data_IF_630517563285
#
_entry.id   IF_630517563285
#
_cell.length_a   1.000
_cell.length_b   1.000
_cell.length_c   1.000
_cell.angle_alpha   90.00
_cell.angle_beta   90.00
_cell.angle_gamma   90.00
#
_symmetry.space_group_name_H-M   'P 1'
#
loop_
_entity.id
_entity.type
_entity.pdbx_description
1 polymer ?
#
# COMPACT_ATOMS: atom_id res chain seq x y z
N UNK A 1 76.17 29.71 6.61
CA UNK A 1 76.18 29.01 5.51
C UNK A 1 75.59 27.85 4.86
N UNK A 2 75.94 27.12 6.01
CA UNK A 2 75.53 25.21 5.66
C UNK A 2 73.97 25.12 6.15
N UNK A 3 73.65 25.58 7.33
CA UNK A 3 72.11 25.66 7.09
C UNK A 3 71.63 26.35 6.63
N UNK A 4 71.53 27.25 5.59
CA UNK A 4 71.04 27.62 4.54
C UNK A 4 71.20 27.10 3.42
N UNK A 5 72.23 26.22 2.96
CA UNK A 5 72.30 25.41 2.11
C UNK A 5 72.04 23.75 1.97
N UNK A 6 71.68 23.50 3.43
CA UNK A 6 70.90 22.68 3.42
C UNK A 6 69.25 22.70 3.37
N UNK A 7 68.78 23.94 3.86
CA UNK A 7 67.65 24.01 3.70
C UNK A 7 67.34 24.75 2.18
N UNK A 8 68.11 25.40 1.45
CA UNK A 8 67.92 25.45 -0.17
C UNK A 8 67.86 24.09 -0.95
N UNK A 9 68.43 23.11 -0.51
CA UNK A 9 68.24 21.91 -0.81
C UNK A 9 67.56 21.40 -1.05
N UNK A 10 66.73 21.02 0.12
CA UNK A 10 65.46 20.24 1.40
C UNK A 10 64.51 20.88 -0.37
N UNK A 11 64.57 22.11 -0.50
CA UNK A 11 63.27 23.31 -0.60
C UNK A 11 63.47 22.60 -2.32
N UNK A 12 64.69 22.49 -2.96
CA UNK A 12 64.78 22.35 -4.10
C UNK A 12 64.10 21.24 -4.61
N UNK A 13 64.77 20.22 -3.65
CA UNK A 13 63.99 19.03 -3.66
C UNK A 13 62.61 19.01 -3.54
N UNK A 14 61.89 19.24 -3.23
CA UNK A 14 60.65 19.50 -3.17
C UNK A 14 59.69 19.84 -4.13
N UNK A 15 60.47 20.66 -5.01
CA UNK A 15 60.01 21.55 -6.01
C UNK A 15 60.69 20.59 -7.60
N UNK A 16 61.41 19.02 -6.99
CA UNK A 16 61.76 18.35 -8.15
C UNK A 16 63.09 18.82 -8.72
N UNK A 17 63.49 18.99 -8.13
CA UNK A 17 65.06 20.08 -8.74
C UNK A 17 66.10 18.94 -7.65
N UNK A 18 66.61 17.86 -8.38
CA UNK A 18 67.94 17.19 -7.43
C UNK A 18 69.17 18.31 -7.86
N UNK A 19 70.05 18.56 -6.71
CA UNK A 19 71.31 18.44 -7.14
C UNK A 19 71.96 19.47 -7.95
N UNK A 20 70.90 20.56 -7.87
CA UNK A 20 71.57 21.98 -8.07
C UNK A 20 71.83 22.75 -6.81
N UNK A 21 73.16 22.85 -7.32
CA UNK A 21 74.05 23.91 -6.55
C UNK A 21 73.66 25.17 -6.57
N UNK A 22 72.63 26.06 -6.22
CA UNK A 22 72.92 27.42 -6.43
C UNK A 22 73.28 27.96 -6.55
N UNK A 23 73.67 29.05 -7.99
CA UNK A 23 74.54 29.23 -8.20
C UNK A 23 74.44 31.01 -7.93
N UNK A 24 74.80 31.54 -6.75
CA UNK A 24 74.32 32.86 -6.34
C UNK A 24 75.41 33.90 -6.75
N UNK A 25 76.39 33.29 -8.37
CA UNK A 25 76.99 34.36 -9.16
C UNK A 25 75.99 34.77 -10.23
N UNK A 26 74.73 34.42 -10.66
CA UNK A 26 74.05 34.64 -11.25
C UNK A 26 72.63 35.94 -11.01
N UNK A 27 72.75 36.24 -9.53
CA UNK A 27 72.01 36.96 -9.04
C UNK A 27 72.78 38.30 -8.73
N UNK A 28 72.46 39.36 -9.02
CA UNK A 28 72.73 40.93 -9.44
C UNK A 28 73.77 41.42 -8.40
N UNK A 29 74.10 42.69 -8.17
CA UNK A 29 74.91 43.08 -7.66
C UNK A 29 74.34 43.99 -6.70
N UNK A 30 73.15 43.78 -6.33
CA UNK A 30 72.21 44.19 -4.79
C UNK A 30 71.71 43.04 -4.41
N UNK A 31 71.28 43.36 -3.10
CA UNK A 31 70.84 42.19 -2.32
C UNK A 31 69.27 42.12 -2.12
N UNK A 32 68.70 43.21 -2.67
CA UNK A 32 67.33 42.74 -2.99
C UNK A 32 66.85 42.05 -4.39
N UNK A 33 67.45 42.11 -5.39
CA UNK A 33 67.69 41.24 -6.60
C UNK A 33 67.73 40.04 -5.72
N UNK A 34 69.18 39.68 -5.45
CA UNK A 34 69.23 37.89 -4.75
C UNK A 34 67.91 37.46 -4.15
N UNK A 35 67.19 38.81 -3.07
CA UNK A 35 65.83 38.04 -2.03
C UNK A 35 64.89 37.92 -3.24
N UNK A 36 64.82 38.84 -4.19
CA UNK A 36 63.40 38.35 -4.82
C UNK A 36 63.48 37.39 -6.11
N UNK A 37 64.20 37.25 -6.49
CA UNK A 37 65.14 36.48 -7.09
C UNK A 37 64.54 34.73 -6.85
N UNK A 38 65.36 34.49 -5.40
CA UNK A 38 65.22 33.58 -4.60
C UNK A 38 63.57 33.40 -4.27
N UNK A 39 62.50 35.03 -3.84
CA UNK A 39 61.68 34.18 -3.45
C UNK A 39 60.53 34.77 -4.93
N UNK A 40 60.79 34.65 -5.71
CA UNK A 40 60.51 33.78 -6.82
C UNK A 40 60.48 32.90 -7.43
N UNK A 41 61.05 32.37 -6.93
CA UNK A 41 61.60 30.62 -7.00
C UNK A 41 60.82 29.67 -5.73
N UNK A 42 60.54 30.32 -4.62
CA UNK A 42 59.54 29.77 -3.27
C UNK A 42 58.38 29.79 -3.49
N UNK A 43 57.63 31.35 -3.77
CA UNK A 43 56.63 32.02 -3.99
C UNK A 43 56.65 33.15 -4.62
N UNK A 44 55.60 33.34 -5.88
CA UNK A 44 55.65 34.16 -6.24
C UNK A 44 55.05 35.10 -6.47
N UNK A 45 53.96 35.49 -4.72
CA UNK A 45 52.75 36.27 -4.35
C UNK A 45 53.34 36.73 -3.49
N UNK A 46 55.22 36.78 -3.04
CA UNK A 46 55.35 37.72 -2.17
C UNK A 46 57.16 38.82 -2.86
N UNK A 47 57.29 40.30 -2.41
CA UNK A 47 58.01 40.41 -3.23
C UNK A 47 59.11 40.95 -1.79
N UNK A 48 60.35 41.02 -1.45
CA UNK A 48 61.16 41.36 -0.40
C UNK A 48 61.65 42.94 -0.75
N UNK A 49 61.60 43.77 -0.24
CA UNK A 49 61.67 45.56 -0.24
C UNK A 49 62.92 45.86 0.66
N UNK A 50 63.83 46.74 0.53
CA UNK A 50 64.46 47.35 1.48
C UNK A 50 63.89 49.07 2.20
N UNK A 51 63.83 49.07 3.22
CA UNK A 51 63.85 50.80 3.60
C UNK A 51 65.09 51.07 3.67
N UNK A 52 65.00 52.75 3.55
CA UNK A 52 66.20 53.49 3.33
C UNK A 52 66.64 53.12 4.51
N UNK A 53 66.31 52.80 5.78
CA UNK A 53 67.56 52.62 7.34
C UNK A 53 68.12 50.84 6.91
N UNK A 54 67.71 50.54 5.95
CA UNK A 54 68.44 48.96 5.54
C UNK A 54 67.73 47.68 5.75
N UNK A 55 66.65 47.91 6.85
CA UNK A 55 65.92 46.70 7.10
C UNK A 55 64.76 46.01 5.54
N UNK A 56 65.06 44.83 5.85
CA UNK A 56 64.31 44.42 5.21
C UNK A 56 63.04 43.44 4.95
N UNK A 57 61.91 43.57 4.66
CA UNK A 57 60.48 43.41 4.97
C UNK A 57 59.82 42.53 3.26
N UNK A 58 58.89 42.04 3.74
CA UNK A 58 58.51 41.19 2.65
C UNK A 58 56.81 42.19 2.64
N UNK A 59 56.50 41.72 1.41
CA UNK A 59 55.22 42.25 0.77
C UNK A 59 54.40 41.32 -0.05
N UNK A 60 53.10 41.09 0.50
CA UNK A 60 52.11 40.07 0.01
C UNK A 60 51.70 40.46 -1.41
N UNK A 61 51.42 40.36 -2.42
CA UNK A 61 50.55 40.83 -3.38
C UNK A 61 49.51 39.72 -3.67
N UNK A 62 48.35 40.22 -3.77
CA UNK A 62 47.28 39.52 -4.50
C UNK A 62 47.10 39.08 -5.80
N UNK A 63 48.25 38.99 -6.52
CA UNK A 63 48.27 37.98 -7.55
C UNK A 63 50.24 38.38 -8.31
N UNK A 64 50.71 37.61 -8.87
CA UNK A 64 51.64 37.20 -9.45
C UNK A 64 52.12 38.34 -10.24
N UNK A 65 51.57 39.25 -10.96
CA UNK A 65 52.03 39.93 -12.00
C UNK A 65 52.00 41.32 -10.87
N UNK A 66 51.45 41.83 -10.09
CA UNK A 66 51.76 42.94 -9.06
C UNK A 66 52.74 42.50 -8.49
N UNK A 67 53.07 40.99 -7.95
CA UNK A 67 54.38 41.02 -7.61
C UNK A 67 55.53 40.98 -8.39
N UNK A 68 55.36 40.79 -9.75
CA UNK A 68 56.48 41.29 -10.53
C UNK A 68 56.58 42.58 -10.59
N UNK A 69 55.92 43.44 -10.89
CA UNK A 69 55.91 45.26 -11.13
C UNK A 69 56.50 45.74 -10.04
N UNK A 70 55.78 45.34 -8.58
CA UNK A 70 56.57 45.70 -7.44
C UNK A 70 58.41 44.98 -7.00
N UNK A 71 58.58 43.99 -7.75
CA UNK A 71 60.24 43.35 -7.98
C UNK A 71 60.81 44.38 -8.73
N UNK A 72 60.43 44.97 -9.81
CA UNK A 72 60.80 45.65 -10.74
C UNK A 72 61.09 46.70 -10.64
N UNK A 73 60.24 47.26 -9.91
CA UNK A 73 59.92 49.16 -9.57
C UNK A 73 61.20 48.66 -8.15
N UNK A 74 61.17 47.85 -7.00
CA UNK A 74 62.48 48.32 -6.01
C UNK A 74 64.21 47.70 -6.51
N UNK A 75 64.40 46.63 -7.38
CA UNK A 75 65.13 46.75 -8.41
C UNK A 75 66.08 47.69 -8.78
N UNK A 76 64.91 48.94 -10.07
CA UNK A 76 65.03 50.13 -10.69
C UNK A 76 65.52 51.28 -9.34
N UNK A 77 64.98 50.98 -7.88
CA UNK A 77 65.41 52.01 -6.56
C UNK A 77 66.65 51.83 -6.25
N UNK A 78 66.86 50.08 -6.01
CA UNK A 78 67.81 49.87 -5.55
C UNK A 78 69.24 50.38 -6.60
N UNK A 79 68.92 49.93 -7.69
CA UNK A 79 70.11 50.17 -8.81
C UNK A 79 70.91 51.68 -8.45
N UNK A 80 70.04 52.96 -7.53
CA UNK A 80 70.49 53.98 -7.58
C UNK A 80 71.06 54.04 -6.60
N UNK A 81 70.89 53.42 -5.51
CA UNK A 81 71.72 53.44 -4.12
C UNK A 81 73.20 53.12 -3.95
N UNK A 82 74.15 53.80 -3.69
CA UNK A 82 75.84 53.77 -3.71
C UNK A 82 75.65 53.63 -1.87
N UNK A 83 75.87 52.30 -1.71
CA UNK A 83 75.83 52.07 -0.45
C UNK A 83 76.83 50.79 0.19
N UNK A 84 78.12 51.13 0.82
CA UNK A 84 79.52 50.06 0.91
C UNK A 84 78.18 48.74 1.81
N UNK A 85 77.71 48.19 1.41
CA UNK A 85 76.98 47.01 1.60
C UNK A 85 77.72 46.34 2.85
N UNK A 86 77.74 45.81 4.15
CA UNK A 86 78.24 45.62 5.58
C UNK A 86 77.46 44.00 5.19
N UNK A 87 78.62 42.86 5.01
CA UNK A 87 78.18 41.17 5.07
C UNK A 87 77.21 40.67 6.28
N UNK A 88 76.99 41.66 7.21
CA UNK A 88 76.57 41.16 8.36
C UNK A 88 74.97 41.49 7.99
N UNK A 89 74.41 41.98 7.14
CA UNK A 89 73.34 42.59 7.19
C UNK A 89 72.39 41.15 5.99
N UNK A 90 73.36 40.79 5.64
CA UNK A 90 73.19 39.90 4.33
C UNK A 90 72.86 38.42 4.70
N UNK A 91 73.28 38.18 6.17
CA UNK A 91 72.94 36.68 6.85
C UNK A 91 71.82 37.41 7.88
N UNK A 92 71.40 38.17 8.43
CA UNK A 92 70.20 38.49 8.63
C UNK A 92 68.83 38.78 7.64
N UNK A 93 68.74 39.03 6.96
CA UNK A 93 68.14 38.87 5.62
C UNK A 93 67.54 37.59 5.32
N UNK A 94 68.75 36.47 5.02
CA UNK A 94 68.18 35.48 4.43
C UNK A 94 67.52 34.72 5.60
N UNK A 95 67.93 34.83 7.07
CA UNK A 95 67.07 34.68 8.20
C UNK A 95 65.84 34.84 8.19
N UNK A 96 65.59 35.76 7.74
CA UNK A 96 64.39 36.62 8.09
C UNK A 96 63.30 36.06 6.54
N UNK A 97 63.95 35.37 5.14
CA UNK A 97 63.46 34.94 4.52
C UNK A 97 62.85 33.50 4.28
N UNK A 98 64.17 32.91 5.53
CA UNK A 98 63.56 31.43 5.50
C UNK A 98 62.59 31.31 6.50
N UNK A 99 62.64 32.20 8.01
CA UNK A 99 61.46 32.15 9.03
C UNK A 99 60.38 32.27 8.33
N UNK A 100 60.29 33.49 7.20
CA UNK A 100 58.91 33.45 6.55
C UNK A 100 58.12 32.96 5.84
N UNK A 101 59.41 32.08 4.75
CA UNK A 101 58.79 30.92 3.51
C UNK A 101 58.24 29.78 4.77
N UNK A 102 58.90 29.75 5.69
CA UNK A 102 58.52 27.94 6.40
C UNK A 102 56.96 28.63 7.49
N UNK A 103 56.97 30.09 7.46
CA UNK A 103 55.58 30.20 8.26
C UNK A 103 54.26 30.46 6.85
N UNK A 104 54.98 30.58 5.92
CA UNK A 104 53.56 30.25 4.96
C UNK A 104 53.56 29.16 4.66
N UNK A 105 54.80 28.07 4.52
CA UNK A 105 54.09 26.77 4.51
C UNK A 105 53.52 26.42 5.77
N UNK A 106 53.35 26.47 7.04
CA UNK A 106 52.87 26.01 8.04
C UNK A 106 50.97 26.64 7.81
N UNK A 107 51.05 27.89 7.41
CA UNK A 107 49.54 28.81 7.44
C UNK A 107 48.89 27.74 6.38
N UNK A 108 49.38 27.08 4.94
CA UNK A 108 49.12 26.68 3.65
C UNK A 108 48.84 25.29 4.32
N UNK A 109 49.80 24.29 5.14
CA UNK A 109 49.46 23.36 5.48
C UNK A 109 48.14 22.98 6.55
N UNK A 110 47.56 24.27 7.45
CA UNK A 110 47.01 24.58 8.95
C UNK A 110 45.77 25.19 7.16
N UNK A 111 45.37 25.75 6.52
CA UNK A 111 44.43 26.15 5.49
C UNK A 111 43.68 24.49 4.73
N UNK A 112 45.07 23.69 4.61
CA UNK A 112 44.74 22.80 4.09
C UNK A 112 43.63 21.81 5.13
N UNK A 113 44.16 21.33 5.92
CA UNK A 113 43.27 21.13 7.57
C UNK A 113 42.12 21.28 7.65
N UNK A 114 42.11 22.64 7.92
CA UNK A 114 40.74 23.63 7.30
C UNK A 114 39.87 22.96 6.56
N UNK A 115 40.41 23.21 5.34
CA UNK A 115 39.16 22.82 4.44
C UNK A 115 38.99 21.09 4.16
N UNK A 116 40.43 20.58 4.67
CA UNK A 116 39.72 18.89 4.85
C UNK A 116 38.50 18.40 6.06
N UNK A 117 38.44 19.60 6.93
CA UNK A 117 37.65 18.97 7.88
C UNK A 117 36.34 19.62 7.77
N UNK A 118 36.77 20.86 7.04
CA UNK A 118 35.14 21.33 6.30
C UNK A 118 34.38 20.34 5.52
N UNK A 119 35.00 19.86 4.68
CA UNK A 119 34.67 18.91 3.51
C UNK A 119 34.15 17.50 4.36
N UNK A 120 34.76 17.21 5.83
CA UNK A 120 34.22 16.29 6.39
C UNK A 120 32.83 16.48 6.93
N UNK A 121 32.78 17.44 7.59
CA UNK A 121 32.02 18.26 8.37
C UNK A 121 30.32 18.72 7.48
N UNK A 122 30.66 18.78 6.16
CA UNK A 122 30.01 18.76 5.11
C UNK A 122 28.81 17.36 4.48
N UNK A 123 29.76 16.36 4.33
CA UNK A 123 29.47 15.17 4.12
C UNK A 123 28.97 14.61 5.53
N UNK A 124 29.08 14.36 6.56
CA UNK A 124 28.41 14.35 7.44
C UNK A 124 27.19 15.00 8.25
N UNK A 125 27.08 16.00 7.66
CA UNK A 125 25.70 16.74 7.72
C UNK A 125 24.86 16.08 6.55
N UNK A 126 25.22 16.00 5.47
CA UNK A 126 24.60 15.29 4.27
C UNK A 126 23.63 14.27 4.73
N UNK A 127 24.92 13.39 5.17
CA UNK A 127 24.81 11.77 6.01
C UNK A 127 23.68 11.69 6.92
N UNK A 128 23.62 13.22 7.65
CA UNK A 128 22.68 13.23 8.80
C UNK A 128 21.46 13.76 7.95
N UNK A 129 20.94 14.53 7.24
CA UNK A 129 20.13 15.17 6.47
C UNK A 129 19.33 13.76 5.41
N UNK A 130 20.17 12.83 4.96
CA UNK A 130 19.63 11.48 4.29
C UNK A 130 19.12 10.96 5.50
N UNK A 131 19.53 10.48 6.65
CA UNK A 131 19.01 9.52 7.14
C UNK A 131 17.59 9.94 8.19
N UNK A 132 17.50 11.37 8.30
CA UNK A 132 16.58 11.97 9.04
C UNK A 132 15.36 11.56 7.61
N UNK A 133 15.61 12.08 6.12
CA UNK A 133 14.77 11.74 5.32
C UNK A 133 13.77 11.17 5.11
N UNK A 134 15.20 9.47 5.23
CA UNK A 134 14.65 8.36 5.16
C UNK A 134 13.90 7.76 6.42
N UNK A 135 14.21 8.07 7.41
CA UNK A 135 13.15 7.91 8.97
C UNK A 135 11.92 8.81 8.68
N UNK A 136 11.51 9.16 8.09
CA UNK A 136 10.65 9.97 8.15
C UNK A 136 9.58 9.30 6.87
N UNK A 137 10.18 8.81 5.90
CA UNK A 137 9.43 8.26 4.52
C UNK A 137 9.48 6.75 4.71
N UNK A 138 10.27 6.22 5.57
CA UNK A 138 9.48 4.86 6.57
C UNK A 138 8.44 4.98 7.81
N UNK A 139 8.74 6.28 8.32
CA UNK A 139 7.16 6.48 9.08
C UNK A 139 5.90 6.95 8.52
N UNK A 140 6.21 7.46 7.58
CA UNK A 140 4.83 8.13 5.70
C UNK A 140 3.94 6.43 5.84
N UNK A 141 5.45 5.45 5.56
CA UNK A 141 4.83 4.22 4.63
C UNK A 141 4.55 3.41 5.75
N UNK A 142 4.87 3.50 7.40
CA UNK A 142 4.61 2.39 8.16
C UNK A 142 2.80 3.15 8.57
N UNK A 143 2.45 4.50 8.55
CA UNK A 143 1.52 5.12 8.63
C UNK A 143 0.20 4.39 7.10
N UNK A 144 0.54 5.09 6.57
CA UNK A 144 -0.11 4.55 4.84
C UNK A 144 -0.44 2.74 5.12
N UNK A 145 0.30 1.91 5.21
CA UNK A 145 0.10 0.53 5.87
C UNK A 145 -0.44 0.47 6.61
N UNK A 146 -0.77 0.84 7.98
CA UNK A 146 -1.97 0.84 9.19
C UNK A 146 -2.75 1.06 8.38
N UNK A 147 -2.91 2.46 8.18
CA UNK A 147 -4.34 3.23 7.52
C UNK A 147 -4.94 2.05 6.03
N UNK A 148 -4.13 1.23 5.41
CA UNK A 148 -4.47 0.61 4.77
C UNK A 148 -5.06 -0.86 5.49
N UNK A 149 -4.65 -1.40 5.81
CA UNK A 149 -5.15 -2.48 7.14
C UNK A 149 -6.72 -2.18 7.67
N UNK A 150 -6.33 -0.87 8.66
CA UNK A 150 -7.84 -0.75 8.91
C UNK A 150 -8.68 -0.42 8.42
N UNK A 151 -8.52 -0.21 6.96
CA UNK A 151 -9.24 -0.22 6.15
C UNK A 151 -9.81 -1.82 5.58
N UNK A 152 -9.00 -2.49 4.93
CA UNK A 152 -9.21 -3.94 4.79
C UNK A 152 -10.39 -4.44 5.98
N UNK A 153 -9.67 -3.95 7.35
CA UNK A 153 -10.38 -4.87 8.37
C UNK A 153 -12.25 -4.21 8.24
N UNK A 154 -12.14 -2.74 8.11
CA UNK A 154 -13.74 -2.11 7.92
C UNK A 154 -14.57 -2.73 6.89
N UNK A 155 -13.74 -3.00 5.43
CA UNK A 155 -14.39 -3.69 4.62
C UNK A 155 -14.80 -4.93 4.74
N UNK A 156 -13.74 -6.01 5.59
CA UNK A 156 -14.40 -7.46 6.23
C UNK A 156 -15.17 -7.71 7.11
N UNK A 157 -15.59 -6.25 7.99
CA UNK A 157 -16.15 -6.70 8.40
C UNK A 157 -17.69 -6.01 8.01
N UNK A 158 -18.12 -5.23 7.21
CA UNK A 158 -18.82 -4.81 6.03
C UNK A 158 -19.53 -5.67 5.33
N UNK A 159 -18.57 -6.79 4.99
CA UNK A 159 -18.80 -7.84 4.37
C UNK A 159 -19.97 -8.73 5.12
N UNK A 160 -18.95 -9.25 6.06
CA UNK A 160 -19.69 -10.60 7.12
C UNK A 160 -20.68 -10.09 7.41
N UNK A 161 -21.20 -8.80 7.96
CA UNK A 161 -22.67 -7.94 8.33
C UNK A 161 -23.19 -8.23 7.65
N UNK A 162 -23.31 -7.94 5.98
CA UNK A 162 -23.97 -7.95 4.95
C UNK A 162 -24.39 -9.56 4.80
N UNK A 163 -23.44 -10.10 4.74
CA UNK A 163 -23.66 -11.71 4.23
C UNK A 163 -24.68 -12.41 5.79
N UNK A 164 -24.29 -11.74 6.77
CA UNK A 164 -25.38 -12.23 7.70
C UNK A 164 -26.58 -11.54 7.51
N UNK A 165 -26.46 -10.62 7.50
CA UNK A 165 -28.23 -10.42 7.03
C UNK A 165 -28.74 -10.79 5.95
N UNK A 166 -28.04 -11.22 4.60
CA UNK A 166 -28.46 -11.95 3.58
C UNK A 166 -28.88 -13.94 4.47
N UNK A 167 -28.23 -13.93 4.64
CA UNK A 167 -28.67 -15.42 5.43
C UNK A 167 -29.80 -15.67 6.46
N UNK A 168 -30.11 -14.33 7.17
CA UNK A 168 -31.17 -14.04 8.06
C UNK A 168 -32.41 -13.69 6.95
N UNK A 169 -32.42 -12.91 5.89
CA UNK A 169 -33.58 -12.88 4.81
C UNK A 169 -33.83 -14.12 4.42
N UNK A 170 -32.80 -14.91 3.88
CA UNK A 170 -33.00 -16.29 3.68
C UNK A 170 -33.98 -17.81 4.20
N UNK A 171 -33.65 -17.37 5.87
CA UNK A 171 -33.91 -17.86 6.70
C UNK A 171 -35.43 -17.52 7.11
N UNK A 172 -36.10 -16.59 6.65
CA UNK A 172 -37.20 -15.54 6.74
C UNK A 172 -37.97 -16.39 5.62
N UNK A 173 -37.44 -16.40 4.26
CA UNK A 173 -37.94 -16.80 2.77
C UNK A 173 -38.46 -18.46 3.22
N UNK A 174 -37.06 -18.84 3.80
CA UNK A 174 -37.61 -20.74 3.75
C UNK A 174 -38.80 -20.88 4.95
N UNK A 175 -38.73 -20.21 6.07
CA UNK A 175 -39.92 -20.16 7.20
C UNK A 175 -41.30 -19.80 6.54
N UNK A 176 -41.59 -18.65 5.77
CA UNK A 176 -42.87 -18.54 4.70
C UNK A 176 -42.77 -19.67 3.74
N UNK A 177 -42.15 -20.11 3.23
CA UNK A 177 -42.33 -21.20 2.63
C UNK A 177 -42.48 -22.61 3.02
N UNK A 178 -42.52 -23.06 4.35
CA UNK A 178 -42.90 -23.72 5.04
C UNK A 178 -44.52 -23.72 5.49
N UNK A 179 -44.16 -22.59 5.93
CA UNK A 179 -45.88 -22.01 6.37
C UNK A 179 -46.73 -22.49 5.21
N UNK A 180 -46.32 -21.49 3.94
CA UNK A 180 -47.03 -22.04 2.82
C UNK A 180 -47.60 -23.23 2.26
N UNK A 181 -46.63 -24.37 2.40
CA UNK A 181 -46.44 -25.78 1.71
C UNK A 181 -47.47 -26.43 3.13
N UNK A 182 -47.38 -26.05 4.01
CA UNK A 182 -48.58 -26.90 5.38
C UNK A 182 -50.16 -26.03 4.77
N UNK A 183 -49.87 -24.95 4.87
CA UNK A 183 -51.87 -24.54 4.71
C UNK A 183 -52.18 -25.24 3.15
N UNK A 184 -50.98 -25.13 2.10
CA UNK A 184 -51.35 -26.17 0.61
C UNK A 184 -52.50 -26.87 1.14
N UNK A 185 -51.12 -28.16 1.94
CA UNK A 185 -51.24 -29.54 2.97
C UNK A 185 -52.67 -29.15 3.11
N UNK A 186 -52.86 -29.01 4.26
CA UNK A 186 -54.45 -28.56 4.95
C UNK A 186 -55.63 -28.41 3.96
N UNK A 187 -55.35 -27.42 3.36
CA UNK A 187 -56.62 -27.06 2.59
C UNK A 187 -56.96 -28.35 0.84
N UNK A 188 -56.03 -29.05 0.54
CA UNK A 188 -56.38 -30.22 0.04
C UNK A 188 -56.63 -31.30 0.72
N UNK A 189 -56.19 -31.72 2.18
CA UNK A 189 -56.70 -32.75 3.38
C UNK A 189 -58.52 -31.97 3.44
N UNK A 190 -58.59 -30.60 3.81
CA UNK A 190 -59.77 -30.23 3.80
C UNK A 190 -60.67 -30.34 2.64
N UNK A 191 -60.41 -30.41 1.28
CA UNK A 191 -60.95 -30.58 0.55
C UNK A 191 -61.52 -32.28 0.35
N UNK A 192 -60.54 -33.03 0.60
CA UNK A 192 -60.63 -34.52 0.90
C UNK A 192 -61.82 -35.00 1.61
N UNK A 193 -61.83 -34.31 3.19
CA UNK A 193 -62.72 -34.40 4.04
C UNK A 193 -64.25 -33.95 3.14
N UNK A 194 -64.19 -32.94 2.60
CA UNK A 194 -65.64 -32.36 2.31
C UNK A 194 -66.11 -33.52 1.19
N UNK A 195 -65.17 -33.93 -0.10
CA UNK A 195 -65.65 -34.80 -0.80
C UNK A 195 -66.32 -36.14 -0.19
N UNK A 196 -65.37 -36.29 0.66
CA UNK A 196 -65.95 -37.42 1.58
C UNK A 196 -67.28 -37.30 2.03
N UNK A 197 -66.98 -36.45 3.06
CA UNK A 197 -68.57 -36.21 3.68
C UNK A 197 -69.89 -35.97 2.25
N UNK A 198 -69.47 -35.55 1.54
CA UNK A 198 -70.38 -35.13 0.30
C UNK A 198 -70.84 -36.89 0.02
N UNK A 199 -69.94 -36.96 -0.73
CA UNK A 199 -70.11 -38.97 -1.06
C UNK A 199 -70.70 -39.75 0.42
N UNK A 200 -70.96 -39.35 1.82
CA UNK A 200 -71.14 -40.33 2.89
C UNK A 200 -72.87 -40.17 2.65
N UNK A 201 -72.84 -38.56 2.70
CA UNK A 201 -74.33 -37.98 2.58
C UNK A 201 -75.39 -38.61 1.66
N UNK A 202 -74.74 -38.34 -0.11
CA UNK A 202 -75.21 -39.07 -0.79
C UNK A 202 -76.17 -40.62 -0.68
N UNK A 203 -75.03 -41.22 0.01
CA UNK A 203 -75.27 -42.80 0.09
C UNK A 203 -76.36 -42.87 1.55
N UNK A 204 -76.51 -41.81 2.61
CA UNK A 204 -77.85 -42.16 3.31
C UNK A 204 -78.77 -41.71 2.98
N UNK A 205 -78.58 -40.59 1.97
CA UNK A 205 -80.46 -40.14 1.47
C UNK A 205 -80.10 -41.61 0.62
N UNK A 206 -79.41 -42.64 -0.12
CA UNK A 206 -79.74 -43.19 -1.01
C UNK A 206 -80.41 -44.47 -0.19
N UNK A 207 -80.03 -44.54 0.91
CA UNK A 207 -80.24 -45.46 1.66
C UNK A 207 -81.56 -45.43 2.45
N UNK A 208 -81.86 -44.01 2.86
CA UNK A 208 -83.46 -43.53 3.45
C UNK A 208 -84.45 -44.22 2.26
N UNK A 209 -84.05 -43.68 1.03
CA UNK A 209 -84.91 -44.44 -0.09
C UNK A 209 -85.11 -45.73 -0.21
N UNK A 210 -84.08 -46.76 0.13
CA UNK A 210 -84.30 -47.59 -0.40
C UNK A 210 -84.73 -48.62 0.99
N UNK A 211 -84.98 -48.07 2.28
CA UNK A 211 -85.74 -47.91 3.29
C UNK A 211 -87.63 -47.98 2.87
N UNK A 212 -87.78 -46.79 2.77
CA UNK A 212 -88.96 -46.44 1.92
C UNK A 212 -89.44 -47.19 1.38
N UNK A 213 -88.79 -47.47 0.20
CA UNK A 213 -89.21 -48.63 -0.68
C UNK A 213 -89.43 -50.19 0.01
N UNK A 214 -88.60 -51.18 0.81
CA UNK A 214 -88.94 -51.92 1.19
C UNK A 214 -90.05 -51.90 2.00
N UNK A 215 -90.39 -50.91 2.79
CA UNK A 215 -91.52 -50.33 3.71
C UNK A 215 -93.03 -50.63 2.55
N UNK A 216 -92.25 -49.81 1.38
CA UNK A 216 -93.80 -49.89 0.34
C UNK A 216 -94.07 -51.33 -0.16
N UNK A 217 -92.89 -51.90 -0.53
CA UNK A 217 -92.50 -53.50 -0.66
C UNK A 217 -93.33 -54.09 0.47
N UNK A 218 -93.10 -54.36 1.68
CA UNK A 218 -93.94 -55.32 2.36
C UNK A 218 -95.55 -54.99 2.74
N UNK A 219 -95.81 -53.05 2.61
CA UNK A 219 -97.21 -53.16 2.39
C UNK A 219 -97.91 -53.83 1.44
N UNK A 220 -97.48 -53.80 0.00
CA UNK A 220 -98.13 -54.34 -1.63
C UNK A 220 -97.75 -55.89 -1.01
N UNK A 221 -96.95 -56.64 -0.70
CA UNK A 221 -97.17 -57.95 -0.02
C UNK A 221 -97.64 -58.51 0.85
N UNK A 222 -98.03 -57.63 1.81
CA UNK A 222 -99.31 -57.77 2.84
C UNK A 222 -100.76 -57.73 2.05
N UNK A 223 -100.85 -56.81 1.65
CA UNK A 223 -101.94 -56.55 0.77
C UNK A 223 -102.30 -58.09 -0.33
N UNK A 224 -101.14 -58.27 -0.97
CA UNK A 224 -101.85 -59.30 -2.13
C UNK A 224 -101.49 -60.82 -0.96
N UNK A 225 -101.36 -60.79 -0.02
CA UNK A 225 -101.50 -61.95 0.76
C UNK A 225 -102.99 -61.72 1.50
N UNK A 226 -103.45 -61.24 2.14
CA UNK A 226 -104.80 -60.88 2.04
C UNK A 226 -105.41 -61.09 0.81
N UNK A 227 -105.12 -60.70 -0.43
CA UNK A 227 -106.40 -60.83 -1.31
C UNK A 227 -106.34 -62.53 -1.59
N UNK A 228 -105.00 -63.30 -1.57
CA UNK A 228 -105.21 -64.21 -2.01
C UNK A 228 -106.20 -65.33 -0.69
N UNK A 229 -105.78 -64.71 0.32
CA UNK A 229 -106.60 -65.20 1.98
C UNK A 229 -108.20 -64.90 0.85
N UNK A 230 -108.61 -64.04 0.52
CA UNK A 230 -110.01 -63.68 0.76
C UNK A 230 -110.55 -64.09 -0.72
N UNK A 231 -109.40 -64.46 -1.44
CA UNK A 231 -110.24 -65.28 -2.98
C UNK A 231 -110.10 -66.53 -2.90
N UNK A 232 -109.22 -67.07 -1.40
CA UNK A 232 -109.75 -69.08 -1.14
C UNK A 232 -111.53 -68.77 -1.11
N UNK A 233 -111.81 -68.11 0.12
CA UNK A 233 -113.26 -68.26 0.69
C UNK A 233 -114.15 -68.05 -0.91
N UNK A 234 -113.65 -67.17 -1.94
CA UNK A 234 -114.72 -66.40 -2.63
C UNK A 234 -114.95 -67.96 -3.86
N UNK A 235 -113.55 -68.46 -4.09
CA UNK A 235 -113.61 -69.59 -4.80
C UNK A 235 -114.16 -71.04 -4.35
N UNK A 236 -113.77 -71.46 -2.92
CA UNK A 236 -114.91 -72.48 -2.18
C UNK A 236 -116.15 -72.01 -2.79
N UNK A 237 -116.67 -70.49 -2.66
CA UNK A 237 -117.71 -69.97 -2.39
C UNK A 237 -118.42 -70.78 -3.88
N UNK A 238 -118.20 -70.42 -4.62
CA UNK A 238 -118.16 -70.64 -6.60
C UNK A 238 -118.28 -72.09 -6.72
N UNK A 239 -117.26 -72.48 -6.02
CA UNK A 239 -117.04 -74.03 -6.31
C UNK A 239 -118.39 -74.84 -5.68
N UNK A 240 -118.66 -74.35 -4.38
CA UNK A 240 -119.92 -74.87 -3.91
C UNK A 240 -121.38 -74.34 -4.53
N UNK A 241 -121.57 -73.02 -5.45
CA UNK A 241 -122.43 -72.86 -6.41
C UNK A 241 -122.31 -73.41 -7.70
N UNK A 242 -121.44 -73.66 -8.55
CA UNK A 242 -120.89 -74.76 -9.17
C UNK A 242 -121.02 -76.05 -8.82
N UNK A 243 -121.75 -76.78 -7.79
CA UNK A 243 -122.38 -77.93 -7.56
C UNK A 243 -123.33 -78.23 -7.58
N UNK A 244 -124.53 -76.98 -7.18
CA UNK A 244 -125.87 -76.85 -7.11
C UNK A 244 -126.61 -76.37 -8.62
N UNK A 245 -125.91 -77.51 -9.70
CA UNK A 245 -127.60 -77.06 -10.53
C UNK A 245 -127.57 -78.72 -11.47
N UNK A 246 -128.33 -79.26 -11.86
CA UNK A 246 -128.66 -80.62 -12.40
C UNK A 246 -128.99 -80.27 -13.92
N UNK A 247 -128.45 -80.93 -15.49
CA UNK A 247 -129.56 -81.86 -15.95
C UNK A 247 -130.04 -80.65 -17.15
N UNK A 248 -129.79 -80.97 -18.33
CA UNK A 248 -130.68 -81.83 -19.27
C UNK A 248 -130.48 -81.50 -20.69
N UNK A 249 -129.97 -82.89 -21.50
CA UNK A 249 -130.61 -83.15 -22.81
C UNK A 249 -130.52 -82.23 -23.86
N UNK A 250 -129.93 -82.95 -25.31
CA UNK A 250 -130.56 -82.74 -26.70
C UNK A 250 -129.66 -83.31 -27.30
N UNK A 251 -129.82 -84.76 -28.04
CA UNK A 251 -130.41 -85.26 -29.23
C UNK A 251 -130.15 -84.52 -30.64
N UNK A 252 -130.48 -84.26 -31.77
CA UNK A 252 -130.15 -85.71 -32.62
C UNK A 252 -129.53 -85.21 -34.04
N UNK A 253 -128.81 -86.21 -34.73
CA UNK A 253 -128.99 -86.23 -36.51
C UNK A 253 -128.17 -85.29 -37.11
N UNK A 254 -128.14 -86.00 -38.37
CA UNK A 254 -127.89 -86.50 -39.81
C UNK A 254 -126.98 -85.81 -40.70
N UNK A 255 -125.71 -86.41 -41.21
CA UNK A 255 -126.05 -86.98 -42.75
C UNK A 255 -124.72 -88.26 -42.73
#
# INVERSE_FOLDING_TARGET
MDAFNAWVRKRMESHGYENLLFDTSKFGSNHVETLNGWQSFCNDTTVWQRTHYGHYYAIECDDPNTCRLARQADDERNARMNGDEKVGEHTDALAELMRYNNEMDLRKEEMEKLKEEANKNAEELKIKTARKEAAQKGLATKKRNKERRDEQQRLTEHICAELEGLKGQDEQKNELLAGLQRDVLRKKEKEKIAKKNQLVSRICDALDDLKDLDEKNKERFERIQQEIIDIHPRMSRIRRENREEPSARRQVNNK
#
